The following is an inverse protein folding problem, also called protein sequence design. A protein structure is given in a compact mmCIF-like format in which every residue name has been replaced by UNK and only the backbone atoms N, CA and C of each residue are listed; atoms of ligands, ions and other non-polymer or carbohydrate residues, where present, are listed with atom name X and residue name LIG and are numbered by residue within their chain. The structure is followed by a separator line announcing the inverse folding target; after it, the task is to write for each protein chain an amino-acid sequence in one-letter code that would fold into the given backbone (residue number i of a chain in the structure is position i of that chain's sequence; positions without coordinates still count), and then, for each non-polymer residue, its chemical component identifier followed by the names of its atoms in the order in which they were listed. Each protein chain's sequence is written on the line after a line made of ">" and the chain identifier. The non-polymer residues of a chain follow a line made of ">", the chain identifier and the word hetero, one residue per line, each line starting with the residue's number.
data_IF_276331357205
#
_entry.id   IF_276331357205
#
_cell.length_a   1.000
_cell.length_b   1.000
_cell.length_c   1.000
_cell.angle_alpha   90.00
_cell.angle_beta   90.00
_cell.angle_gamma   90.00
#
_symmetry.space_group_name_H-M   'P 1'
#
loop_
_entity.id
_entity.type
_entity.pdbx_description
1 polymer ?
#
# COMPACT_ATOMS: atom_id res chain seq x y z
N UNK A 1 -0.66 33.92 -3.55
CA UNK A 1 0.21 34.40 -5.22
C UNK A 1 0.40 33.21 -5.72
N UNK A 2 -0.26 32.81 -7.40
CA UNK A 2 -0.26 31.68 -7.70
C UNK A 2 1.04 31.58 -8.54
N UNK A 3 1.81 30.19 -8.60
CA UNK A 3 3.09 29.75 -9.41
C UNK A 3 3.28 29.90 -10.35
N UNK A 4 2.23 29.77 -11.15
CA UNK A 4 2.38 30.25 -12.25
C UNK A 4 2.09 31.60 -12.74
N UNK A 5 1.40 32.72 -11.90
CA UNK A 5 1.39 34.08 -12.10
C UNK A 5 2.72 34.72 -11.73
N UNK A 6 3.73 34.19 -11.12
CA UNK A 6 5.33 33.96 -10.55
C UNK A 6 6.15 33.62 -11.96
N UNK A 7 5.88 32.56 -12.82
CA UNK A 7 6.52 32.01 -13.61
C UNK A 7 5.99 32.57 -15.37
N UNK A 8 4.96 33.30 -15.11
CA UNK A 8 5.01 34.52 -16.20
C UNK A 8 5.76 35.30 -15.93
N UNK A 9 6.31 35.94 -14.87
CA UNK A 9 6.57 37.44 -14.83
C UNK A 9 8.37 37.00 -14.91
N UNK A 10 8.89 36.09 -15.48
CA UNK A 10 10.07 36.09 -15.66
C UNK A 10 10.46 36.16 -17.31
N UNK A 11 11.72 36.83 -17.23
CA UNK A 11 11.85 37.47 -18.58
C UNK A 11 12.39 36.35 -19.50
N UNK A 12 11.81 36.31 -20.78
CA UNK A 12 11.67 35.57 -21.94
C UNK A 12 13.51 35.21 -22.71
N UNK A 13 13.37 33.51 -22.82
CA UNK A 13 15.07 33.71 -22.70
C UNK A 13 16.28 33.32 -22.03
N UNK A 14 15.64 33.55 -20.75
CA UNK A 14 16.85 34.08 -19.51
C UNK A 14 17.23 32.25 -18.87
N UNK A 15 17.79 31.75 -18.62
CA UNK A 15 18.55 30.84 -17.46
C UNK A 15 17.72 30.71 -16.36
N UNK A 16 16.58 30.10 -16.05
CA UNK A 16 15.97 29.67 -14.55
C UNK A 16 16.47 28.50 -14.28
N UNK A 17 16.57 28.82 -13.17
CA UNK A 17 16.81 27.67 -12.04
C UNK A 17 15.87 27.52 -10.47
N UNK A 18 14.99 26.40 -10.73
CA UNK A 18 14.18 26.19 -9.80
C UNK A 18 14.73 25.47 -8.77
N UNK A 19 15.22 25.79 -7.66
CA UNK A 19 16.11 24.74 -6.28
C UNK A 19 14.30 24.34 -5.72
N UNK A 20 14.22 23.16 -5.21
CA UNK A 20 12.95 22.93 -4.55
C UNK A 20 13.55 21.81 -3.24
N UNK A 21 14.77 21.76 -3.11
CA UNK A 21 15.35 21.18 -2.21
C UNK A 21 14.65 21.75 -0.25
N UNK A 22 14.08 22.82 -0.34
CA UNK A 22 13.61 23.07 0.59
C UNK A 22 11.71 22.98 0.49
N UNK A 23 11.35 22.44 -0.33
CA UNK A 23 10.13 22.39 -0.34
C UNK A 23 9.29 21.29 0.19
N UNK A 24 8.64 21.37 0.88
CA UNK A 24 7.91 20.30 1.78
C UNK A 24 7.03 19.38 1.15
N UNK A 25 6.25 20.19 0.09
CA UNK A 25 5.35 19.60 -1.00
C UNK A 25 5.13 20.15 -1.91
N UNK A 26 5.54 19.82 -3.39
CA UNK A 26 5.23 19.29 -4.42
C UNK A 26 3.98 18.54 -5.09
N UNK A 27 2.68 18.99 -5.34
CA UNK A 27 1.86 18.26 -5.63
C UNK A 27 1.43 18.83 -7.20
N UNK A 28 1.02 17.29 -7.81
CA UNK A 28 0.95 17.60 -9.48
C UNK A 28 0.65 18.29 -9.88
N UNK A 29 -0.48 19.44 -9.73
CA UNK A 29 -0.72 20.81 -10.45
C UNK A 29 0.63 21.56 -10.55
N UNK A 30 1.82 21.74 -9.43
CA UNK A 30 2.59 22.44 -9.63
C UNK A 30 3.51 21.74 -10.50
N UNK A 31 4.21 20.76 -10.54
CA UNK A 31 4.41 19.91 -11.06
C UNK A 31 4.65 20.39 -12.94
N UNK A 32 3.02 19.90 -13.16
CA UNK A 32 2.19 20.34 -14.50
C UNK A 32 2.69 21.89 -14.64
N UNK A 33 2.06 22.78 -13.98
CA UNK A 33 2.80 23.99 -14.13
C UNK A 33 4.12 24.48 -14.60
N UNK A 34 5.56 23.44 -13.44
CA UNK A 34 6.70 23.55 -14.23
C UNK A 34 6.59 22.69 -15.72
N UNK A 35 6.58 22.13 -16.03
CA UNK A 35 6.21 21.27 -17.12
C UNK A 35 6.11 22.13 -18.21
N UNK A 36 4.55 22.77 -17.91
CA UNK A 36 4.08 23.80 -19.36
C UNK A 36 5.40 24.96 -19.49
N UNK A 37 5.79 25.34 -17.97
CA UNK A 37 6.60 26.60 -18.25
C UNK A 37 7.99 26.10 -18.66
N UNK A 38 8.56 24.79 -18.02
CA UNK A 38 9.83 24.61 -18.99
C UNK A 38 9.75 24.31 -20.35
N UNK A 39 8.48 23.74 -21.31
CA UNK A 39 8.14 23.50 -22.80
C UNK A 39 8.19 25.01 -23.21
N UNK A 40 7.30 25.86 -22.97
CA UNK A 40 7.20 27.47 -23.37
C UNK A 40 8.17 27.98 -23.01
N UNK A 41 8.94 28.21 -22.12
CA UNK A 41 10.28 28.71 -22.11
C UNK A 41 11.77 28.19 -22.88
N UNK A 42 11.55 26.87 -23.17
CA UNK A 42 12.35 26.26 -24.29
C UNK A 42 12.41 27.00 -25.48
N UNK A 43 10.61 27.33 -25.57
CA UNK A 43 10.60 27.34 -26.93
C UNK A 43 10.98 29.21 -27.60
N UNK A 44 11.17 29.39 -26.67
CA UNK A 44 11.15 30.80 -26.46
C UNK A 44 12.67 31.20 -26.46
N UNK A 45 13.39 29.63 -26.43
CA UNK A 45 15.13 30.38 -26.11
C UNK A 45 15.54 30.15 -25.14
N UNK A 46 15.07 30.30 -23.99
CA UNK A 46 15.49 30.12 -22.80
C UNK A 46 15.67 29.02 -22.14
N UNK A 47 15.82 27.99 -20.77
CA UNK A 47 16.77 27.39 -20.53
C UNK A 47 16.23 26.86 -18.69
N UNK A 48 15.30 25.92 -18.27
CA UNK A 48 15.09 25.68 -17.20
C UNK A 48 15.34 24.72 -16.45
N UNK A 49 16.10 24.68 -15.62
CA UNK A 49 16.89 23.66 -14.49
C UNK A 49 16.02 23.61 -13.39
N UNK A 50 15.61 22.48 -13.33
CA UNK A 50 15.00 21.92 -11.78
C UNK A 50 15.80 21.02 -10.95
N UNK A 51 15.64 21.69 -9.52
CA UNK A 51 16.75 20.58 -8.85
C UNK A 51 16.28 20.46 -7.38
N UNK A 52 16.44 19.93 -7.00
CA UNK A 52 16.31 19.73 -5.63
C UNK A 52 15.18 18.31 -5.39
N UNK A 53 14.84 17.65 -6.09
CA UNK A 53 14.07 16.75 -6.94
C UNK A 53 14.91 15.31 -7.08
N UNK A 54 14.38 14.35 -5.65
CA UNK A 54 15.10 12.96 -6.12
C UNK A 54 13.76 12.20 -6.42
N UNK A 55 14.05 11.00 -6.72
CA UNK A 55 13.22 9.98 -7.28
C UNK A 55 12.71 9.22 -5.93
N UNK A 56 13.94 8.99 -4.90
CA UNK A 56 12.69 8.68 -3.42
C UNK A 56 11.95 9.27 -3.03
N UNK A 57 11.89 10.32 -3.33
CA UNK A 57 11.04 11.17 -2.89
C UNK A 57 9.79 11.55 -3.44
N UNK A 58 9.26 11.29 -4.49
CA UNK A 58 8.33 11.55 -5.58
C UNK A 58 7.26 10.96 -5.25
N UNK A 59 5.97 11.97 -4.93
CA UNK A 59 4.63 11.07 -5.21
C UNK A 59 4.18 10.75 -6.27
N UNK A 60 4.57 10.48 -7.25
CA UNK A 60 4.01 10.25 -8.42
C UNK A 60 4.86 9.72 -9.53
N UNK A 61 4.40 8.83 -10.29
CA UNK A 61 5.26 8.47 -11.58
C UNK A 61 5.75 8.54 -12.42
N UNK A 62 5.99 10.25 -12.69
CA UNK A 62 6.62 10.83 -13.70
C UNK A 62 7.57 10.69 -13.58
N UNK A 63 9.00 11.01 -14.27
CA UNK A 63 10.07 10.90 -13.99
C UNK A 63 10.61 12.64 -13.33
N UNK A 64 9.61 13.16 -13.69
CA UNK A 64 10.16 14.63 -13.25
C UNK A 64 9.08 15.05 -11.71
N UNK A 65 8.41 14.32 -11.85
CA UNK A 65 6.79 14.60 -10.22
C UNK A 65 7.85 14.24 -9.23
N UNK A 66 8.26 14.82 -8.31
CA UNK A 66 8.96 15.31 -7.27
C UNK A 66 8.62 15.43 -6.46
N UNK A 67 8.95 15.34 -5.43
CA UNK A 67 9.22 15.53 -4.16
C UNK A 67 9.71 16.79 -3.50
N UNK A 68 9.23 16.18 -2.42
CA UNK A 68 9.28 17.04 -1.31
C UNK A 68 9.79 15.95 -0.71
N UNK A 69 10.22 16.55 0.75
CA UNK A 69 10.60 16.30 1.89
C UNK A 69 11.91 15.33 1.77
N UNK A 70 12.80 15.79 2.03
CA UNK A 70 13.92 15.05 2.71
C UNK A 70 13.44 15.72 3.98
N UNK A 71 12.62 14.75 5.10
CA UNK A 71 12.88 15.06 5.97
C UNK A 71 13.99 14.42 6.60
N UNK A 72 14.34 16.05 7.37
CA UNK A 72 15.33 15.50 8.10
C UNK A 72 14.59 14.89 9.28
N UNK A 73 15.80 13.81 9.77
CA UNK A 73 14.98 13.19 11.15
C UNK A 73 14.09 14.09 12.07
N UNK A 74 14.46 15.29 12.70
CA UNK A 74 13.70 16.13 12.78
C UNK A 74 12.20 16.32 12.59
N UNK A 75 11.97 15.80 11.33
CA UNK A 75 10.84 16.32 10.81
C UNK A 75 9.84 15.02 10.48
N UNK A 76 9.92 13.70 11.58
CA UNK A 76 9.57 13.00 11.76
C UNK A 76 8.29 12.82 12.42
N UNK A 77 6.87 12.15 12.89
CA UNK A 77 6.29 11.78 13.55
C UNK A 77 6.67 10.93 14.37
N UNK A 78 6.51 11.15 15.55
CA UNK A 78 6.46 9.82 17.08
C UNK A 78 6.53 8.69 16.65
N UNK A 79 5.57 8.48 15.34
CA UNK A 79 5.02 7.19 14.91
C UNK A 79 6.00 6.91 13.70
N UNK A 80 6.57 7.21 13.23
CA UNK A 80 7.85 7.37 12.25
C UNK A 80 9.35 6.97 12.94
N UNK A 81 9.18 7.92 13.50
CA UNK A 81 10.60 7.35 14.33
C UNK A 81 10.50 6.02 15.28
N UNK A 82 8.88 5.68 15.87
CA UNK A 82 9.14 4.58 16.33
C UNK A 82 9.49 3.20 15.44
N UNK A 83 8.71 3.34 14.30
CA UNK A 83 9.24 2.44 12.77
C UNK A 83 10.24 2.48 12.37
N UNK A 84 11.07 2.83 12.75
CA UNK A 84 12.40 3.70 12.09
C UNK A 84 12.92 2.71 13.01
N UNK A 85 13.08 3.16 14.22
CA UNK A 85 13.78 2.00 15.16
C UNK A 85 13.45 1.08 15.24
N UNK A 86 12.13 0.40 15.31
CA UNK A 86 12.00 -1.12 15.16
C UNK A 86 12.81 -1.71 13.75
N UNK A 87 12.62 -0.51 12.39
CA UNK A 87 13.21 -1.58 11.29
C UNK A 87 14.53 -1.92 11.69
N UNK A 88 15.00 -0.59 12.12
CA UNK A 88 16.65 -0.84 12.05
C UNK A 88 17.13 -2.04 13.11
N UNK A 89 16.41 -2.66 14.10
CA UNK A 89 16.98 -3.74 14.88
C UNK A 89 16.73 -5.08 14.04
N UNK A 90 15.97 -5.03 13.12
CA UNK A 90 15.04 -6.12 12.24
C UNK A 90 15.94 -6.28 10.44
N UNK A 91 17.08 -5.48 10.21
CA UNK A 91 17.54 -4.90 8.81
C UNK A 91 16.42 -4.84 8.02
N UNK A 92 15.75 -4.33 8.27
CA UNK A 92 14.35 -4.35 6.85
C UNK A 92 14.53 -2.83 6.91
N UNK A 93 13.66 -2.19 5.41
CA UNK A 93 13.50 -0.87 4.88
C UNK A 93 12.43 -0.80 5.55
N UNK A 94 12.75 1.01 5.62
CA UNK A 94 11.69 1.71 6.67
C UNK A 94 11.47 3.06 5.50
N UNK A 95 10.06 3.35 4.96
CA UNK A 95 9.74 4.00 3.66
C UNK A 95 9.24 5.18 4.86
N UNK A 96 8.31 6.44 4.84
CA UNK A 96 7.76 7.39 5.17
C UNK A 96 6.45 7.38 4.17
N UNK A 97 6.99 7.26 2.70
CA UNK A 97 6.35 7.33 2.00
C UNK A 97 6.31 6.69 0.74
N UNK A 98 5.77 5.36 0.73
CA UNK A 98 6.26 4.88 -0.62
C UNK A 98 6.06 4.98 -1.66
N UNK A 99 6.16 5.04 -2.76
CA UNK A 99 6.12 5.17 -4.05
C UNK A 99 4.59 5.05 -4.56
N UNK A 100 4.05 5.31 -5.09
CA UNK A 100 2.50 5.36 -5.39
C UNK A 100 2.13 4.22 -6.77
N UNK A 101 3.23 3.34 -7.25
CA UNK A 101 3.55 2.68 -8.34
C UNK A 101 2.47 1.36 -8.14
N UNK A 102 1.73 1.19 -7.55
CA UNK A 102 1.16 0.09 -7.10
C UNK A 102 -0.35 0.31 -6.98
N UNK A 103 -1.21 1.52 -7.32
CA UNK A 103 -2.36 1.55 -7.53
C UNK A 103 -3.02 0.47 -8.29
N UNK A 104 -2.87 0.49 -9.08
CA UNK A 104 -3.20 -0.69 -10.45
C UNK A 104 -3.01 -1.63 -10.06
N UNK A 105 -2.08 -2.32 -8.91
CA UNK A 105 -2.02 -3.68 -8.46
C UNK A 105 -3.47 -3.98 -7.46
N UNK A 106 -3.59 -3.13 -6.59
CA UNK A 106 -4.49 -3.13 -5.82
C UNK A 106 -5.86 -3.15 -5.81
N UNK A 107 -6.15 -2.65 -7.35
CA UNK A 107 -7.27 -2.92 -7.70
C UNK A 107 -7.93 -4.25 -8.49
N UNK A 108 -6.89 -5.32 -8.33
CA UNK A 108 -7.33 -6.44 -8.23
C UNK A 108 -7.81 -7.55 -6.92
N UNK A 109 -7.51 -6.54 -5.96
CA UNK A 109 -8.23 -7.10 -4.90
C UNK A 109 -9.79 -6.58 -4.73
N UNK A 110 -10.86 -7.10 -4.75
CA UNK A 110 -12.34 -6.62 -4.32
C UNK A 110 -12.22 -5.45 -2.70
N UNK A 111 -11.44 -6.02 -2.13
CA UNK A 111 -11.39 -4.65 -1.01
C UNK A 111 -11.02 -3.49 -1.68
N UNK A 112 -10.46 -3.42 -2.70
CA UNK A 112 -10.57 -1.86 -3.12
C UNK A 112 -11.40 -1.64 -4.65
N UNK A 113 -12.25 -2.33 -4.72
CA UNK A 113 -12.70 -2.51 -5.75
C UNK A 113 -14.01 -1.32 -5.86
N UNK A 114 -14.57 -0.86 -4.33
CA UNK A 114 -15.47 0.37 -3.60
C UNK A 114 -15.03 0.94 -3.24
N UNK A 115 -13.18 1.04 -3.10
CA UNK A 115 -12.55 2.26 -2.39
C UNK A 115 -11.52 2.60 -3.55
N UNK A 116 -11.12 3.76 -2.58
CA UNK A 116 -9.52 4.20 -3.58
C UNK A 116 -8.44 4.24 -2.53
N UNK A 117 -7.15 4.39 -2.48
CA UNK A 117 -5.94 4.48 -2.05
C UNK A 117 -5.79 5.99 -2.25
N UNK A 118 -6.30 6.40 -1.12
CA UNK A 118 -5.68 7.59 -1.67
C UNK A 118 -4.32 8.50 -0.81
N UNK A 119 -3.80 7.76 0.06
CA UNK A 119 -2.20 7.50 0.24
C UNK A 119 -1.62 6.11 1.16
N UNK A 120 -0.48 5.86 1.11
CA UNK A 120 0.66 4.84 1.64
C UNK A 120 1.44 5.78 2.59
N UNK A 121 1.81 5.18 3.73
CA UNK A 121 2.32 5.79 4.51
C UNK A 121 3.16 4.52 5.34
N UNK A 122 4.39 4.92 5.82
CA UNK A 122 4.93 4.38 6.91
C UNK A 122 5.09 2.43 6.25
N UNK A 123 5.71 2.19 5.52
CA UNK A 123 6.11 1.05 4.65
C UNK A 123 7.44 0.52 5.66
N UNK A 124 7.13 -0.78 5.89
CA UNK A 124 7.92 -1.32 6.37
C UNK A 124 7.90 -2.93 5.61
N UNK A 125 8.75 -3.14 5.02
CA UNK A 125 9.54 -4.24 3.83
C UNK A 125 10.51 -5.05 3.73
N UNK A 126 11.17 -6.00 3.68
CA UNK A 126 11.73 -6.68 3.90
C UNK A 126 13.47 -6.55 2.33
N UNK A 127 13.97 -6.93 2.23
CA UNK A 127 15.53 -6.60 1.59
C UNK A 127 15.21 -7.91 0.30
N UNK A 128 14.66 -9.27 0.38
CA UNK A 128 14.44 -10.36 0.14
C UNK A 128 13.57 -10.34 -1.26
N UNK A 129 14.71 -10.14 -2.46
CA UNK A 129 13.80 -9.86 -3.50
C UNK A 129 12.83 -11.57 -4.56
N UNK A 130 13.10 -12.71 -3.44
CA UNK A 130 12.71 -13.76 -4.07
C UNK A 130 10.71 -13.81 -3.85
N UNK A 131 10.18 -13.12 -2.10
CA UNK A 131 8.67 -13.34 -1.85
C UNK A 131 8.96 -12.00 -1.46
N UNK A 132 8.49 -10.32 -1.76
CA UNK A 132 8.52 -9.83 -1.39
C UNK A 132 7.08 -9.79 -0.27
N UNK A 133 7.24 -8.94 0.73
CA UNK A 133 6.18 -8.69 1.92
C UNK A 133 6.27 -7.15 2.19
N UNK A 134 5.20 -6.50 2.49
CA UNK A 134 5.30 -5.48 3.44
C UNK A 134 4.59 -5.17 4.50
N UNK A 135 4.51 -4.36 5.36
CA UNK A 135 3.32 -3.58 6.15
C UNK A 135 3.45 -1.70 6.03
N UNK A 136 2.01 -1.75 5.62
CA UNK A 136 1.69 -0.52 5.65
C UNK A 136 0.88 0.53 6.12
N UNK A 137 0.79 1.70 6.81
CA UNK A 137 -0.83 2.24 6.68
C UNK A 137 -0.94 2.78 5.36
N UNK A 138 -2.50 2.76 5.63
CA UNK A 138 -2.98 3.14 4.14
C UNK A 138 -4.34 3.59 4.64
N UNK A 139 -4.13 5.01 3.90
CA UNK A 139 -5.56 5.85 3.81
C UNK A 139 -6.57 5.48 2.83
N UNK A 140 -7.59 5.24 2.99
CA UNK A 140 -8.61 4.71 2.17
C UNK A 140 -9.57 5.51 2.02
N UNK A 141 -10.32 5.98 1.05
CA UNK A 141 -11.88 6.47 0.82
C UNK A 141 -12.79 5.33 0.64
N UNK A 142 -14.12 5.80 0.94
CA UNK A 142 -15.06 4.79 0.36
C UNK A 142 -15.39 5.64 -0.50
N UNK A 143 -15.99 4.90 -2.15
CA UNK A 143 -16.43 5.35 -2.92
C UNK A 143 -17.99 5.47 -3.11
N UNK A 144 -18.41 5.05 -1.70
CA UNK A 144 -20.44 5.92 -1.74
C UNK A 144 -20.83 6.74 -1.72
N UNK A 145 -21.72 7.16 -2.90
CA UNK A 145 -22.15 8.14 -3.34
C UNK A 145 -22.77 9.10 -2.20
N UNK A 146 -22.83 8.79 -0.86
CA UNK A 146 -23.04 9.29 0.37
C UNK A 146 -22.62 9.68 1.14
N UNK A 147 -20.96 9.38 1.12
CA UNK A 147 -20.10 9.93 2.20
C UNK A 147 -18.53 9.27 1.73
N UNK A 148 -17.87 10.32 1.86
CA UNK A 148 -16.48 9.91 1.54
C UNK A 148 -16.02 10.05 2.86
N UNK A 149 -15.88 8.74 3.54
CA UNK A 149 -15.58 8.96 4.91
C UNK A 149 -13.79 8.49 4.71
N UNK A 150 -12.99 9.18 4.72
CA UNK A 150 -11.45 8.80 4.84
C UNK A 150 -11.48 7.57 6.32
N UNK A 151 -10.36 6.40 5.92
CA UNK A 151 -9.53 5.40 7.10
C UNK A 151 -8.43 5.52 7.16
N UNK A 152 -8.04 5.53 7.93
CA UNK A 152 -6.32 5.03 7.81
C UNK A 152 -6.51 3.74 8.77
N UNK A 153 -5.73 2.49 7.90
CA UNK A 153 -5.42 1.21 8.70
C UNK A 153 -3.98 0.88 8.58
N UNK A 154 -4.01 0.06 8.98
CA UNK A 154 -2.49 -1.10 9.01
C UNK A 154 -3.08 -2.26 8.00
N UNK A 155 -1.91 -2.33 6.69
CA UNK A 155 -2.47 -3.51 5.82
C UNK A 155 -0.73 -4.48 5.98
N UNK A 156 -0.97 -5.57 6.12
CA UNK A 156 0.15 -6.92 5.21
C UNK A 156 0.13 -7.11 4.05
N UNK A 157 1.18 -6.98 3.02
CA UNK A 157 0.79 -7.47 1.62
C UNK A 157 2.04 -8.60 1.92
N UNK A 158 2.07 -9.54 1.12
CA UNK A 158 2.49 -11.06 0.55
C UNK A 158 2.38 -10.84 -1.10
N UNK A 159 3.90 -10.87 -1.71
CA UNK A 159 3.75 -11.37 -3.05
C UNK A 159 4.55 -12.05 -3.42
N UNK A 160 3.72 -13.44 -3.91
CA UNK A 160 4.37 -14.57 -4.35
C UNK A 160 4.74 -14.45 -5.86
N UNK A 161 6.24 -15.27 -6.46
CA UNK A 161 6.30 -15.04 -8.06
C UNK A 161 5.88 -16.12 -8.91
N UNK A 162 4.90 -17.01 -7.94
CA UNK A 162 3.73 -17.85 -8.77
C UNK A 162 2.54 -17.62 -8.41
N UNK A 163 1.44 -18.09 -8.83
CA UNK A 163 -0.07 -18.32 -8.76
C UNK A 163 -0.02 -18.68 -7.81
N UNK A 164 -1.39 -18.47 -6.80
CA UNK A 164 -1.83 -19.28 -5.81
C UNK A 164 -3.36 -18.78 -5.67
N UNK A 165 -4.33 -20.03 -5.43
CA UNK A 165 -5.93 -19.37 -5.37
C UNK A 165 -6.10 -18.17 -4.93
N UNK A 166 -7.42 -17.83 -5.86
CA UNK A 166 -7.98 -16.40 -5.34
C UNK A 166 -9.26 -17.55 -4.41
N UNK A 167 -8.84 -16.36 -2.83
CA UNK A 167 -10.08 -16.50 -1.93
C UNK A 167 -10.02 -15.42 -1.15
N UNK A 168 -10.81 -15.47 -0.45
CA UNK A 168 -11.10 -14.53 0.55
C UNK A 168 -11.64 -14.87 2.28
N UNK A 169 -10.74 -14.74 3.38
CA UNK A 169 -11.32 -15.41 4.79
C UNK A 169 -11.28 -14.00 5.44
N UNK A 170 -12.49 -13.81 6.58
CA UNK A 170 -12.90 -12.74 7.09
C UNK A 170 -13.63 -13.56 8.69
N UNK A 171 -13.24 -12.63 9.60
CA UNK A 171 -13.40 -13.23 10.74
C UNK A 171 -15.13 -12.53 11.12
N UNK A 172 -15.96 -13.62 11.24
CA UNK A 172 -17.27 -13.71 11.46
C UNK A 172 -17.93 -12.79 12.64
N UNK A 173 -17.18 -11.99 13.72
CA UNK A 173 -17.15 -11.01 14.52
C UNK A 173 -17.68 -10.03 14.10
N UNK A 174 -16.74 -9.46 13.13
CA UNK A 174 -16.72 -7.99 12.61
C UNK A 174 -17.09 -8.00 11.17
N UNK A 175 -18.41 -8.94 11.16
CA UNK A 175 -18.87 -9.03 9.57
C UNK A 175 -20.05 -7.77 9.19
N UNK A 176 -20.47 -7.35 10.33
CA UNK A 176 -21.21 -5.96 10.49
C UNK A 176 -20.79 -4.85 9.90
N UNK A 177 -19.69 -4.49 10.22
CA UNK A 177 -18.88 -3.16 8.95
C UNK A 177 -18.34 -3.68 7.96
N UNK A 178 -17.92 -4.76 7.64
CA UNK A 178 -17.43 -5.64 6.48
C UNK A 178 -18.71 -5.79 5.64
N UNK A 179 -19.74 -6.40 6.05
CA UNK A 179 -21.01 -6.37 5.29
C UNK A 179 -21.89 -5.43 4.65
N UNK A 180 -21.53 -4.30 5.58
CA UNK A 180 -22.18 -3.07 4.38
C UNK A 180 -21.65 -3.08 3.51
N UNK A 181 -20.11 -3.27 3.10
CA UNK A 181 -19.33 -2.72 2.21
C UNK A 181 -19.52 -3.99 1.02
N UNK A 182 -20.33 -4.92 1.12
CA UNK A 182 -20.00 -6.56 0.34
C UNK A 182 -21.10 -6.74 -0.31
N UNK A 183 -22.56 -6.24 0.20
CA UNK A 183 -23.78 -5.93 -0.23
C UNK A 183 -24.24 -5.94 -1.85
N UNK A 184 -23.38 -5.08 -2.78
CA UNK A 184 -23.24 -4.68 -3.61
C UNK A 184 -22.73 -5.09 -4.83
N UNK A 185 -21.73 -6.23 -4.69
CA UNK A 185 -21.16 -6.85 -6.14
C UNK A 185 -21.89 -8.14 -6.75
N UNK A 186 -21.77 -7.88 -7.62
CA UNK A 186 -21.90 -9.29 -8.44
C UNK A 186 -20.50 -10.31 -7.88
N UNK A 187 -20.20 -11.11 -6.86
CA UNK A 187 -19.02 -11.80 -6.51
C UNK A 187 -19.50 -13.40 -7.01
N UNK A 188 -18.34 -13.39 -8.11
CA UNK A 188 -18.60 -14.73 -7.84
C UNK A 188 -17.57 -16.01 -7.38
N UNK A 189 -17.24 -15.37 -5.91
CA UNK A 189 -16.82 -16.07 -4.93
C UNK A 189 -18.22 -16.75 -4.31
N UNK A 190 -17.73 -18.21 -4.16
CA UNK A 190 -18.99 -19.04 -3.83
C UNK A 190 -18.28 -19.25 -2.08
N UNK A 191 -19.60 -18.97 -1.66
CA UNK A 191 -18.98 -19.27 0.10
C UNK A 191 -18.50 -21.22 0.11
N UNK A 192 -17.56 -21.57 0.71
CA UNK A 192 -17.11 -22.67 1.56
C UNK A 192 -17.85 -22.55 2.60
N UNK A 193 -17.19 -23.93 3.10
CA UNK A 193 -17.86 -24.74 4.36
C UNK A 193 -16.90 -23.53 5.52
N UNK A 194 -17.16 -23.31 6.66
CA UNK A 194 -16.43 -22.36 7.60
C UNK A 194 -15.53 -23.39 8.22
N UNK A 195 -14.41 -22.95 7.88
CA UNK A 195 -13.48 -23.91 8.66
C UNK A 195 -13.03 -23.95 10.42
N UNK A 196 -13.49 -22.86 11.20
CA UNK A 196 -13.66 -22.61 12.08
C UNK A 196 -14.93 -22.02 12.44
N UNK A 197 -15.26 -21.31 14.19
CA UNK A 197 -16.49 -21.02 14.47
C UNK A 197 -16.28 -19.26 14.45
N UNK A 198 -15.07 -19.13 14.06
CA UNK A 198 -14.64 -17.21 13.69
C UNK A 198 -14.67 -17.00 12.71
N UNK A 199 -14.06 -17.92 11.80
CA UNK A 199 -13.95 -17.62 10.18
C UNK A 199 -14.86 -18.07 9.23
N UNK A 200 -15.45 -17.27 8.17
CA UNK A 200 -15.93 -17.64 7.11
C UNK A 200 -14.79 -17.63 5.67
N UNK A 201 -14.83 -18.41 4.75
CA UNK A 201 -14.29 -18.54 3.88
C UNK A 201 -14.89 -18.31 2.25
N UNK A 202 -14.54 -18.19 1.28
CA UNK A 202 -15.21 -17.16 -0.17
C UNK A 202 -14.00 -18.09 -0.94
N UNK A 203 -14.34 -18.55 -1.88
CA UNK A 203 -13.61 -19.30 -2.82
C UNK A 203 -14.19 -18.91 -4.31
N UNK A 204 -12.94 -18.43 -5.61
CA UNK A 204 -13.66 -18.76 -7.04
C UNK A 204 -13.68 -20.08 -7.22
N UNK A 205 -12.28 -21.15 -6.85
CA UNK A 205 -12.15 -22.36 -6.82
C UNK A 205 -11.98 -23.51 -5.83
N UNK A 206 -12.89 -23.53 -5.18
CA UNK A 206 -12.91 -24.18 -3.85
C UNK A 206 -12.09 -25.35 -3.57
N UNK A 207 -12.11 -26.73 -4.36
CA UNK A 207 -10.61 -27.52 -4.12
C UNK A 207 -9.21 -26.86 -4.50
N UNK A 208 -9.05 -26.27 -5.10
CA UNK A 208 -7.76 -25.58 -4.99
C UNK A 208 -7.57 -24.83 -4.12
N UNK A 209 -8.55 -24.19 -3.43
CA UNK A 209 -8.02 -23.04 -1.97
C UNK A 209 -8.92 -23.95 -1.01
N UNK A 210 -8.92 -25.16 -0.44
CA UNK A 210 -9.36 -26.26 0.33
C UNK A 210 -7.87 -26.95 0.74
N UNK A 211 -7.27 -27.44 -0.71
CA UNK A 211 -5.83 -27.93 -0.56
C UNK A 211 -4.74 -26.77 -0.21
N UNK A 212 -4.96 -25.60 -0.64
CA UNK A 212 -3.73 -24.31 -0.26
C UNK A 212 -4.34 -23.58 1.24
N UNK A 213 -5.32 -23.96 1.52
CA UNK A 213 -5.86 -23.61 3.26
C UNK A 213 -5.75 -24.75 3.67
N UNK A 214 -4.52 -25.61 4.06
CA UNK A 214 -4.61 -26.63 4.78
C UNK A 214 -4.38 -26.35 6.59
N UNK A 215 -3.90 -27.30 7.54
CA UNK A 215 -4.44 -26.94 9.07
C UNK A 215 -3.49 -26.16 9.50
N UNK A 216 -2.14 -25.79 8.51
CA UNK A 216 -1.31 -25.42 9.25
C UNK A 216 -1.67 -23.84 8.55
N UNK A 217 -1.84 -23.74 8.26
CA UNK A 217 -2.98 -22.15 7.31
C UNK A 217 -4.09 -22.09 8.27
N UNK A 218 -4.73 -23.00 8.49
CA UNK A 218 -6.06 -22.61 9.51
C UNK A 218 -5.53 -22.70 10.74
N UNK A 219 -4.72 -23.20 11.39
CA UNK A 219 -4.21 -23.06 12.64
C UNK A 219 -3.60 -21.54 13.05
N UNK A 220 -2.52 -21.07 11.97
CA UNK A 220 -2.04 -19.56 12.01
C UNK A 220 -2.95 -18.48 12.00
N UNK A 221 -4.11 -18.72 11.24
CA UNK A 221 -5.35 -17.58 11.12
C UNK A 221 -6.47 -18.11 12.74
N UNK A 222 -6.52 -19.32 13.11
CA UNK A 222 -7.14 -18.94 14.50
C UNK A 222 -6.46 -18.62 15.86
N UNK A 223 -5.36 -18.90 15.26
CA UNK A 223 -4.32 -18.55 16.63
C UNK A 223 -3.63 -16.95 16.77
N UNK A 224 -4.08 -16.08 15.64
CA UNK A 224 -3.79 -14.90 15.39
C UNK A 224 -5.10 -13.99 16.49
N UNK A 225 -4.75 -12.91 17.03
CA UNK A 225 -5.53 -11.91 17.82
C UNK A 225 -6.05 -11.22 17.12
N UNK A 226 -5.31 -10.69 16.04
CA UNK A 226 -5.22 -9.05 15.42
C UNK A 226 -5.82 -9.31 13.80
N UNK A 227 -5.47 -10.93 13.07
CA UNK A 227 -5.91 -10.82 12.00
C UNK A 227 -7.33 -10.74 11.36
N UNK A 228 -8.21 -10.05 11.28
CA UNK A 228 -9.50 -9.94 10.84
C UNK A 228 -9.81 -10.58 9.41
N UNK A 229 -9.16 -9.91 8.48
CA UNK A 229 -9.29 -10.25 6.93
C UNK A 229 -8.41 -10.59 6.02
N UNK A 230 -8.16 -11.79 5.31
CA UNK A 230 -7.17 -12.04 4.06
C UNK A 230 -7.91 -12.36 3.14
N UNK A 231 -7.32 -11.15 1.98
CA UNK A 231 -7.98 -11.89 0.14
C UNK A 231 -6.52 -12.15 -0.56
N UNK A 232 -6.89 -12.88 -0.99
CA UNK A 232 -5.97 -13.16 -2.41
C UNK A 232 -6.47 -13.12 -3.56
N UNK A 233 -5.41 -12.13 -4.36
CA UNK A 233 -6.22 -11.66 -6.24
C UNK A 233 -5.05 -13.19 -7.14
N UNK A 234 -4.86 -13.94 -6.34
CA UNK A 234 -4.48 -14.74 -7.16
C UNK A 234 -2.16 -14.82 -6.90
N UNK A 235 -1.88 -14.10 -6.76
CA UNK A 235 -0.63 -13.72 -6.85
C UNK A 235 -0.55 -13.13 -5.78
N UNK A 236 -1.27 -12.46 -4.74
CA UNK A 236 -0.52 -11.63 -3.89
C UNK A 236 -1.61 -11.97 -2.69
N UNK A 237 -1.44 -11.98 -1.17
CA UNK A 237 -2.13 -11.78 -0.43
C UNK A 237 -2.63 -10.67 0.49
N UNK A 238 -3.18 -10.05 0.75
CA UNK A 238 -3.69 -8.72 1.38
C UNK A 238 -4.40 -9.09 2.79
N UNK A 239 -3.53 -9.00 4.11
CA UNK A 239 -3.60 -8.78 5.36
C UNK A 239 -4.20 -7.59 6.07
N UNK A 240 -5.46 -7.64 6.89
CA UNK A 240 -6.05 -6.56 6.90
C UNK A 240 -5.82 -6.92 8.86
N UNK A 241 -6.01 -5.83 9.63
CA UNK A 241 -6.63 -6.20 11.30
C UNK A 241 -7.49 -6.02 11.64
N UNK A 242 -7.77 -6.14 12.88
CA UNK A 242 -9.18 -5.87 13.57
C UNK A 242 -9.40 -4.53 13.53
N UNK A 243 -10.62 -4.03 12.67
CA UNK A 243 -11.50 -3.29 12.29
C UNK A 243 -11.17 -2.47 11.39
N UNK A 244 -10.41 -2.58 10.49
CA UNK A 244 -9.58 -1.64 9.67
C UNK A 244 -8.55 -0.83 10.62
N UNK A 245 -8.30 -1.02 11.56
CA UNK A 245 -7.87 0.16 12.53
C UNK A 245 -6.46 0.58 11.91
N UNK A 246 -5.49 1.77 12.75
CA UNK A 246 -4.72 2.04 12.66
C UNK A 246 -3.59 1.35 13.73
N UNK A 247 -2.37 0.18 13.11
CA UNK A 247 -2.14 -0.76 14.48
C UNK A 247 -1.33 -0.11 15.34
N UNK A 248 -1.01 -0.22 16.32
CA UNK A 248 -0.27 0.20 17.24
C UNK A 248 1.25 -0.53 17.09
N UNK A 249 2.85 0.55 17.35
CA UNK A 249 4.03 0.14 16.98
C UNK A 249 4.12 -1.12 17.89
N UNK A 250 3.88 -1.39 18.96
CA UNK A 250 4.06 -2.48 19.72
C UNK A 250 2.78 -3.58 19.09
N UNK A 251 2.16 -3.81 18.35
CA UNK A 251 1.02 -4.55 17.76
C UNK A 251 1.52 -4.88 16.17
N UNK A 252 3.02 -4.31 16.12
CA UNK A 252 3.63 -4.88 14.94
C UNK A 252 4.33 -6.11 14.79
N UNK A 253 4.88 -6.62 15.88
CA UNK A 253 5.73 -8.23 16.35
C UNK A 253 4.80 -9.01 15.69
N UNK A 254 3.56 -9.02 16.21
CA UNK A 254 2.52 -9.80 16.11
C UNK A 254 1.84 -9.85 14.32
N UNK A 255 1.92 -8.52 13.82
CA UNK A 255 1.65 -8.44 12.26
C UNK A 255 2.61 -8.90 11.20
N UNK A 256 4.00 -8.62 11.62
CA UNK A 256 5.20 -9.13 11.40
C UNK A 256 5.33 -10.79 11.36
N UNK A 257 5.22 -11.37 12.37
CA UNK A 257 5.49 -12.34 12.50
C UNK A 257 4.64 -13.34 11.98
N UNK A 258 3.00 -12.68 12.20
CA UNK A 258 1.86 -13.60 11.38
C UNK A 258 2.56 -13.63 9.71
N UNK A 259 2.95 -12.49 9.17
CA UNK A 259 3.25 -11.99 7.56
C UNK A 259 4.17 -13.11 7.26
N UNK A 260 5.26 -13.40 8.39
CA UNK A 260 6.00 -14.05 7.89
C UNK A 260 6.10 -15.64 7.88
N UNK A 261 5.00 -16.04 8.68
CA UNK A 261 4.69 -16.85 9.11
C UNK A 261 3.92 -17.35 8.20
N UNK A 262 2.89 -16.95 7.48
CA UNK A 262 2.02 -17.14 6.37
C UNK A 262 3.16 -17.51 4.84
N UNK A 263 3.79 -16.45 5.01
CA UNK A 263 5.17 -16.72 3.42
C UNK A 263 5.80 -17.97 3.85
N UNK A 264 6.61 -18.30 5.05
CA UNK A 264 6.97 -19.30 5.05
C UNK A 264 5.71 -20.58 4.58
N UNK A 265 4.85 -20.92 5.11
CA UNK A 265 4.10 -21.91 4.77
C UNK A 265 3.70 -21.91 3.12
N UNK A 266 3.20 -20.75 3.03
CA UNK A 266 3.08 -20.51 1.18
C UNK A 266 4.23 -21.21 0.32
N UNK A 267 5.34 -20.99 0.69
CA UNK A 267 6.99 -21.46 -0.15
C UNK A 267 6.77 -22.69 0.05
N UNK A 268 6.67 -23.34 1.26
CA UNK A 268 6.91 -24.67 1.93
C UNK A 268 6.31 -25.49 1.25
N UNK A 269 4.77 -25.60 0.92
CA UNK A 269 4.08 -26.09 0.04
C UNK A 269 4.57 -26.03 -1.09
N UNK A 270 4.96 -24.76 -1.68
CA UNK A 270 5.44 -24.93 -3.13
C UNK A 270 6.83 -25.82 -3.72
N UNK A 271 7.39 -25.67 -2.62
CA UNK A 271 8.42 -26.47 -2.64
C UNK A 271 8.03 -28.01 -3.06
N UNK A 272 7.43 -28.05 -1.52
CA UNK A 272 6.78 -29.60 -1.70
C UNK A 272 6.21 -30.09 -3.14
N UNK A 273 5.32 -29.43 -3.81
CA UNK A 273 4.53 -29.49 -4.79
C UNK A 273 5.41 -29.64 -5.95
N UNK A 274 6.92 -29.07 -6.08
CA UNK A 274 7.46 -28.85 -7.15
C UNK A 274 8.76 -30.37 -7.48
N UNK A 275 9.02 -30.97 -6.32
CA UNK A 275 9.46 -32.42 -5.73
C UNK A 275 8.77 -33.43 -6.10
#
# INVERSE_FOLDING_TARGET
>A
MKLASLLEELPQGSKVQIDLAEARLVDYSVLEDFHEFQRFHSDTGGEVEVSGLTPENSSSNYEQALKVITSSEEDLTAREVQLKEYTYTKDWHFLTHPKPDYNHFFEDFHFFQSRSIVDRLNSIFNKDESVHWEISDVQVEDNDYRSSEEHITTMGLIRFPFEIPRFRINKKRHIGRFLQFWKHQNDHFETMHDFSQDFSIRANDKPATEEFIDEDIKSLINESSIVDHLESNGKSILIFIEDLKLAHVKDYDEIVDFTLKLKELVMSKRMSAAG
#
